data_IF_369815910206
#
_entry.id   IF_369815910206
#
_cell.length_a   1.000
_cell.length_b   1.000
_cell.length_c   1.000
_cell.angle_alpha   90.00
_cell.angle_beta   90.00
_cell.angle_gamma   90.00
#
_symmetry.space_group_name_H-M   'P 1'
#
loop_
_entity.id
_entity.type
_entity.pdbx_description
1 polymer ?
#
# COMPACT_ATOMS: atom_id res chain seq x y z
N UNK A 1 26.46 -24.80 -17.38
CA UNK A 1 26.28 -23.33 -17.10
C UNK A 1 25.41 -23.13 -16.33
N UNK A 2 26.65 -22.08 -15.42
CA UNK A 2 26.19 -21.93 -13.97
C UNK A 2 24.91 -20.19 -14.02
N UNK A 3 23.96 -20.16 -14.05
CA UNK A 3 23.12 -19.25 -13.65
C UNK A 3 23.80 -18.74 -12.49
N UNK A 4 23.36 -17.14 -13.04
CA UNK A 4 23.90 -16.48 -12.47
C UNK A 4 23.28 -16.15 -10.47
N UNK A 5 24.32 -16.37 -9.69
CA UNK A 5 24.38 -15.91 -8.59
C UNK A 5 23.79 -14.46 -7.94
N UNK A 6 22.37 -14.40 -7.88
CA UNK A 6 21.81 -13.60 -7.23
C UNK A 6 21.76 -13.19 -5.74
N UNK A 7 22.86 -13.60 -4.79
CA UNK A 7 22.76 -12.87 -3.63
C UNK A 7 22.42 -12.23 -3.37
N UNK A 8 21.25 -11.99 -3.42
CA UNK A 8 21.19 -10.41 -2.44
C UNK A 8 21.73 -10.64 -0.91
N UNK A 9 22.87 -10.31 -0.58
CA UNK A 9 23.20 -10.33 0.77
C UNK A 9 22.60 -8.96 1.36
N UNK A 10 21.26 -9.53 1.86
CA UNK A 10 20.74 -8.44 2.31
C UNK A 10 21.04 -7.66 3.73
N UNK A 11 21.95 -7.36 4.04
CA UNK A 11 21.75 -6.06 5.52
C UNK A 11 20.40 -6.23 6.12
N UNK A 12 19.96 -7.44 6.94
CA UNK A 12 19.29 -7.06 7.19
C UNK A 12 18.71 -5.61 8.12
N UNK A 13 18.27 -4.98 7.27
CA UNK A 13 17.67 -3.36 7.55
C UNK A 13 16.14 -3.57 8.20
N UNK A 14 16.43 -3.09 9.66
CA UNK A 14 16.05 -3.12 10.78
C UNK A 14 15.72 -1.80 11.14
N UNK A 15 14.87 -1.10 11.50
CA UNK A 15 14.42 0.25 12.40
C UNK A 15 15.48 0.46 12.88
N UNK A 16 16.07 1.73 13.44
CA UNK A 16 17.07 2.27 14.96
C UNK A 16 15.75 2.51 15.75
N UNK A 17 16.45 1.99 16.77
CA UNK A 17 15.93 2.23 17.91
C UNK A 17 15.63 3.93 18.07
N UNK A 18 16.48 5.02 17.65
CA UNK A 18 15.91 6.41 17.45
C UNK A 18 14.72 6.33 15.92
N UNK A 19 14.69 5.32 15.34
CA UNK A 19 13.27 5.43 13.99
C UNK A 19 12.37 5.65 15.02
N UNK A 20 12.07 4.77 15.60
CA UNK A 20 10.92 4.62 16.90
C UNK A 20 10.54 5.51 17.70
N UNK A 21 11.72 6.39 18.61
CA UNK A 21 11.24 7.23 19.60
C UNK A 21 10.98 8.66 18.45
N UNK A 22 11.39 8.45 17.35
CA UNK A 22 10.90 9.59 16.57
C UNK A 22 9.43 9.91 16.18
N UNK A 23 9.18 8.09 15.77
CA UNK A 23 7.37 8.22 14.82
C UNK A 23 6.82 8.41 16.77
N UNK A 24 7.23 8.08 17.50
CA UNK A 24 6.18 8.00 19.17
C UNK A 24 6.38 9.58 19.22
N UNK A 25 7.43 10.23 19.09
CA UNK A 25 7.48 11.82 19.41
C UNK A 25 6.78 12.60 18.18
N UNK A 26 6.51 12.06 16.85
CA UNK A 26 6.02 12.86 16.40
C UNK A 26 4.14 12.55 16.79
N UNK A 27 3.95 11.68 17.35
CA UNK A 27 2.41 11.70 17.45
C UNK A 27 2.12 12.08 18.58
N UNK A 28 3.25 12.17 19.60
CA UNK A 28 3.25 13.30 20.84
C UNK A 28 2.98 14.74 20.40
N UNK A 29 3.64 15.09 19.29
CA UNK A 29 3.57 16.39 18.80
C UNK A 29 2.39 17.12 18.47
N UNK A 30 1.73 15.66 17.70
CA UNK A 30 -0.02 16.04 16.85
C UNK A 30 -1.13 15.79 18.32
N UNK A 31 -0.59 15.72 19.16
CA UNK A 31 -1.44 14.79 20.67
C UNK A 31 -1.11 16.43 21.80
N UNK A 32 -0.03 16.60 21.74
CA UNK A 32 0.45 18.06 22.81
C UNK A 32 -0.65 18.98 22.88
N UNK A 33 -1.41 19.32 21.70
CA UNK A 33 -2.35 20.84 21.59
C UNK A 33 -3.70 20.53 22.11
N UNK A 34 -3.73 19.23 21.90
CA UNK A 34 -5.14 18.79 22.27
C UNK A 34 -5.61 18.66 23.62
N UNK A 35 -6.76 19.38 23.90
CA UNK A 35 -7.41 19.47 25.30
C UNK A 35 -8.01 18.31 25.88
N UNK A 36 -7.56 17.91 26.77
CA UNK A 36 -8.35 17.12 27.87
C UNK A 36 -8.28 15.76 27.53
N UNK A 37 -6.81 15.32 26.80
CA UNK A 37 -6.92 13.57 26.65
C UNK A 37 -5.79 12.71 27.45
N UNK A 38 -6.41 11.65 27.86
CA UNK A 38 -5.01 10.91 28.84
C UNK A 38 -4.12 10.63 27.82
N UNK A 39 -5.08 8.89 27.14
CA UNK A 39 -4.50 8.36 26.39
C UNK A 39 -4.88 8.27 24.68
N UNK A 40 -3.50 7.83 24.08
CA UNK A 40 -3.77 7.18 22.57
C UNK A 40 -3.48 6.00 22.67
N UNK A 41 -4.83 4.94 22.58
CA UNK A 41 -4.84 3.51 22.05
C UNK A 41 -4.44 3.05 21.11
N UNK A 42 -3.49 2.06 20.72
CA UNK A 42 -2.99 1.33 19.16
C UNK A 42 -3.13 -0.26 19.62
N UNK A 43 -4.49 -0.64 18.77
CA UNK A 43 -4.47 -1.95 18.76
C UNK A 43 -4.46 -2.70 17.09
N UNK A 44 -4.35 -1.95 16.46
CA UNK A 44 -3.96 -2.54 15.36
C UNK A 44 -2.67 -2.70 15.25
N UNK A 45 -2.04 -4.05 14.89
CA UNK A 45 -1.06 -4.88 14.76
C UNK A 45 0.12 -4.09 13.69
N UNK A 46 -0.59 -3.61 12.73
CA UNK A 46 0.51 -2.71 11.31
C UNK A 46 0.89 -1.26 12.97
N UNK A 47 -0.04 -0.61 13.26
CA UNK A 47 0.17 0.43 13.77
C UNK A 47 1.25 0.38 14.95
N UNK A 48 1.06 -0.58 15.57
CA UNK A 48 1.71 -1.36 16.61
C UNK A 48 3.04 -1.60 16.31
N UNK A 49 3.14 -2.22 14.87
CA UNK A 49 5.17 -2.61 14.54
C UNK A 49 5.42 -1.07 14.46
N UNK A 50 4.45 -0.10 13.71
CA UNK A 50 5.09 1.02 13.78
C UNK A 50 5.74 1.72 15.01
N UNK A 51 5.14 1.64 16.08
CA UNK A 51 5.30 2.45 17.10
C UNK A 51 6.50 1.41 17.53
N UNK A 52 6.81 0.47 17.39
CA UNK A 52 7.30 -0.50 18.63
C UNK A 52 8.39 -1.40 17.96
N UNK A 53 8.34 -1.69 16.47
CA UNK A 53 9.36 -2.61 15.59
C UNK A 53 8.72 -3.74 15.87
N UNK A 54 7.27 -4.70 16.39
CA UNK A 54 7.21 -5.58 16.42
C UNK A 54 5.22 -5.89 16.60
N UNK A 55 5.06 -6.95 15.78
CA UNK A 55 3.53 -7.10 15.41
C UNK A 55 2.87 -8.55 16.50
N UNK A 56 2.62 -7.77 17.52
CA UNK A 56 1.90 -8.80 18.46
C UNK A 56 0.39 -8.42 18.84
N UNK A 57 -0.10 -9.54 19.39
CA UNK A 57 -1.46 -8.96 20.09
C UNK A 57 -1.18 -8.32 21.30
N UNK A 58 -1.65 -7.11 21.51
CA UNK A 58 -1.24 -6.26 22.23
C UNK A 58 -2.37 -5.06 22.61
N UNK A 59 -1.56 -4.15 23.17
CA UNK A 59 -2.26 -2.59 22.99
C UNK A 59 -0.61 -1.35 23.70
N UNK A 60 -0.90 -0.91 22.65
CA UNK A 60 0.50 0.28 22.45
C UNK A 60 -0.18 1.80 23.13
N UNK A 61 0.38 2.33 24.34
CA UNK A 61 -0.37 3.35 24.95
C UNK A 61 0.53 4.56 24.55
N UNK A 62 0.30 5.49 24.30
CA UNK A 62 0.47 6.92 24.52
C UNK A 62 0.41 7.63 25.21
N UNK A 63 0.81 8.02 26.42
CA UNK A 63 0.05 9.19 27.77
C UNK A 63 0.23 10.83 27.44
N UNK A 64 -0.54 11.27 28.07
CA UNK A 64 -0.81 12.55 28.02
C UNK A 64 0.44 13.34 28.49
N UNK A 65 1.46 12.80 29.17
CA UNK A 65 2.90 13.26 29.58
C UNK A 65 3.91 13.61 28.80
N UNK A 66 3.48 12.09 27.68
CA UNK A 66 4.36 12.33 26.63
C UNK A 66 4.99 10.43 26.75
N UNK A 67 4.97 9.53 28.14
CA UNK A 67 5.35 8.73 28.23
C UNK A 67 4.34 7.75 27.47
N UNK A 68 5.06 6.38 27.31
CA UNK A 68 4.53 5.45 26.57
C UNK A 68 4.63 4.01 27.31
N UNK A 69 4.03 2.80 26.64
CA UNK A 69 3.63 1.53 27.28
C UNK A 69 3.34 1.08 26.17
N UNK A 70 4.15 -0.41 26.18
CA UNK A 70 3.51 -1.80 25.49
C UNK A 70 3.38 -2.87 26.16
N UNK A 71 1.95 -3.26 25.77
CA UNK A 71 1.02 -4.61 26.62
C UNK A 71 0.76 -5.55 25.40
N UNK A 72 1.64 -6.47 26.02
CA UNK A 72 1.50 -7.66 24.96
C UNK A 72 0.80 -8.92 25.76
N UNK A 73 -0.34 -9.02 25.21
CA UNK A 73 -1.43 -10.42 25.40
C UNK A 73 -0.99 -12.07 24.93
N UNK A 74 -0.20 -11.90 24.06
CA UNK A 74 -0.07 -13.22 23.29
C UNK A 74 1.76 -12.85 22.84
N UNK A 75 2.65 -14.03 22.75
CA UNK A 75 3.78 -14.12 22.07
C UNK A 75 4.49 -13.02 23.01
N UNK A 76 4.46 -12.62 23.92
CA UNK A 76 5.65 -11.97 25.12
C UNK A 76 7.15 -11.79 24.66
N UNK A 77 7.48 -12.96 24.78
CA UNK A 77 8.58 -13.42 24.48
C UNK A 77 9.62 -13.56 23.13
N UNK A 78 8.59 -13.22 22.06
CA UNK A 78 8.73 -12.62 20.57
C UNK A 78 8.98 -11.31 21.07
N UNK A 79 8.03 -10.25 21.48
CA UNK A 79 7.91 -8.85 21.78
C UNK A 79 9.07 -8.40 22.19
N UNK A 80 10.12 -9.52 23.26
CA UNK A 80 11.15 -9.00 24.36
C UNK A 80 12.73 -8.81 23.37
N UNK A 81 12.02 -9.71 22.08
CA UNK A 81 12.85 -9.89 21.20
C UNK A 81 13.26 -8.79 20.00
N UNK A 82 12.24 -8.81 19.76
CA UNK A 82 11.64 -7.81 18.40
C UNK A 82 11.47 -6.35 18.82
N UNK A 83 10.95 -5.97 20.32
CA UNK A 83 10.84 -4.54 20.67
C UNK A 83 11.61 -3.84 20.63
N UNK A 84 11.78 -2.27 20.56
CA UNK A 84 12.87 -1.13 20.07
C UNK A 84 12.25 -0.46 21.02
N UNK A 85 11.39 -0.70 21.92
CA UNK A 85 11.02 0.31 22.99
C UNK A 85 11.73 0.65 24.06
N UNK A 86 12.08 -0.49 24.51
CA UNK A 86 13.18 -0.64 25.65
C UNK A 86 12.03 -1.57 26.75
N UNK A 87 12.35 -1.10 28.30
CA UNK A 87 11.76 -1.40 29.73
C UNK A 87 10.33 -0.83 29.45
N UNK A 88 9.85 -0.13 28.35
CA UNK A 88 8.23 0.36 28.70
C UNK A 88 7.23 -0.96 28.07
N UNK A 89 8.00 -2.17 27.94
CA UNK A 89 7.01 -2.95 27.60
C UNK A 89 6.66 -4.43 28.43
N UNK A 90 5.16 -4.94 28.35
CA UNK A 90 4.48 -5.26 29.63
C UNK A 90 4.01 -6.40 29.11
N UNK A 91 3.97 -8.29 30.18
CA UNK A 91 2.70 -8.50 29.94
C UNK A 91 1.47 -8.09 30.37
N UNK A 92 0.67 -8.81 29.36
CA UNK A 92 -1.14 -8.76 29.48
C UNK A 92 -1.87 -9.86 29.50
N UNK A 93 -2.58 -9.90 30.33
CA UNK A 93 -3.39 -11.05 30.07
C UNK A 93 -4.59 -10.98 29.89
N UNK A 94 -5.11 -9.41 30.35
CA UNK A 94 -6.53 -8.73 30.61
C UNK A 94 -6.12 -7.13 30.72
N UNK A 95 -6.81 -6.08 30.14
CA UNK A 95 -6.61 -4.57 30.10
C UNK A 95 -7.18 -4.51 31.19
N UNK A 96 -7.34 -5.02 32.33
CA UNK A 96 -6.52 -4.99 34.06
C UNK A 96 -5.77 -4.86 34.47
N UNK A 97 -4.44 -5.33 33.36
CA UNK A 97 -3.08 -4.88 33.96
C UNK A 97 -2.55 -3.91 33.62
N UNK A 98 -3.32 -3.72 32.18
CA UNK A 98 -2.72 -2.09 31.78
C UNK A 98 -2.77 -0.87 32.81
N UNK A 99 -4.33 -0.91 33.01
CA UNK A 99 -4.97 -0.06 34.13
C UNK A 99 -4.74 -0.40 35.21
N UNK A 100 -3.88 -1.06 35.69
CA UNK A 100 -3.32 -1.49 37.19
C UNK A 100 -1.84 -0.31 36.98
N UNK A 101 -1.72 -0.13 35.72
CA UNK A 101 0.20 0.22 35.28
C UNK A 101 -0.09 2.13 35.30
N UNK A 102 -0.79 1.98 34.08
CA UNK A 102 -0.90 3.25 33.95
C UNK A 102 -2.34 4.37 34.25
N UNK A 103 -2.95 3.50 35.27
CA UNK A 103 -4.31 4.20 35.78
C UNK A 103 -5.47 4.27 35.10
N UNK A 104 -6.45 5.05 35.72
CA UNK A 104 -8.11 5.12 34.71
C UNK A 104 -7.97 6.27 34.33
N UNK A 105 -8.61 6.70 33.30
CA UNK A 105 -8.52 7.54 32.78
C UNK A 105 -9.71 8.87 33.70
N UNK A 106 -9.50 10.13 33.17
CA UNK A 106 -10.57 11.59 33.79
C UNK A 106 -10.63 11.91 32.44
N UNK A 107 -10.07 11.94 31.60
CA UNK A 107 -10.31 12.69 30.31
C UNK A 107 -10.31 11.33 29.05
N UNK A 108 -10.14 12.09 27.78
CA UNK A 108 -10.56 11.35 26.49
C UNK A 108 -9.65 10.33 26.22
N UNK A 109 -9.68 9.30 25.70
CA UNK A 109 -9.08 8.32 24.71
C UNK A 109 -9.56 8.59 23.42
N UNK A 110 -8.30 9.00 22.95
CA UNK A 110 -8.29 8.50 21.21
C UNK A 110 -8.01 6.95 20.99
N UNK A 111 -8.67 6.59 19.87
CA UNK A 111 -8.34 5.16 19.88
C UNK A 111 -8.81 4.83 18.20
N UNK A 112 -7.94 4.43 17.57
CA UNK A 112 -8.46 3.30 16.26
C UNK A 112 -9.69 3.05 15.99
N UNK A 113 -10.66 3.90 15.39
CA UNK A 113 -11.89 3.65 15.62
C UNK A 113 -12.62 2.83 14.53
N UNK A 114 -11.46 2.95 13.27
CA UNK A 114 -11.84 2.72 12.24
C UNK A 114 -12.05 1.16 11.83
N UNK A 115 -11.23 0.51 12.57
CA UNK A 115 -10.48 -0.85 13.04
C UNK A 115 -10.71 -1.49 14.48
N UNK A 116 -11.12 -0.97 15.31
CA UNK A 116 -11.38 -1.77 16.60
C UNK A 116 -12.26 -2.37 16.89
N UNK A 117 -12.54 -3.46 17.17
CA UNK A 117 -14.08 -4.29 17.09
C UNK A 117 -14.86 -3.84 18.17
N UNK A 118 -16.10 -3.34 18.14
CA UNK A 118 -16.70 -2.97 19.08
C UNK A 118 -16.68 -3.93 20.82
N UNK A 119 -16.52 -5.25 20.41
CA UNK A 119 -16.55 -6.30 21.36
C UNK A 119 -14.97 -6.25 22.34
N UNK A 120 -14.05 -5.59 21.54
CA UNK A 120 -12.99 -4.85 22.22
C UNK A 120 -13.00 -3.58 23.06
N UNK A 121 -13.96 -2.75 22.56
CA UNK A 121 -13.94 -1.38 22.79
C UNK A 121 -15.10 -1.76 24.35
N UNK A 122 -16.17 -2.43 24.26
CA UNK A 122 -17.04 -3.46 25.64
C UNK A 122 -15.95 -3.90 26.50
N UNK A 123 -14.50 -4.75 26.21
CA UNK A 123 -14.03 -5.49 26.93
C UNK A 123 -12.82 -4.12 27.71
N UNK A 124 -12.72 -2.95 27.43
CA UNK A 124 -11.98 -1.60 27.51
C UNK A 124 -12.58 -1.18 28.20
N UNK A 125 -14.11 -0.61 28.34
CA UNK A 125 -14.94 -0.42 29.17
C UNK A 125 -14.98 -0.69 30.61
N UNK A 126 -14.44 -1.57 30.94
CA UNK A 126 -14.47 -2.52 32.52
C UNK A 126 -13.58 -1.67 33.14
N UNK A 127 -12.53 -1.34 32.01
CA UNK A 127 -11.42 -0.71 33.07
C UNK A 127 -10.96 0.83 33.13
N UNK A 128 -11.72 0.95 31.93
CA UNK A 128 -11.17 2.56 31.33
C UNK A 128 -12.56 3.01 30.70
N UNK A 129 -12.84 4.41 31.27
CA UNK A 129 -13.95 5.51 30.33
C UNK A 129 -13.84 5.72 29.75
N UNK A 130 -14.51 4.61 28.66
CA UNK A 130 -14.60 4.82 26.77
C UNK A 130 -15.68 5.56 26.75
N UNK A 131 -16.61 6.38 27.45
CA UNK A 131 -17.57 7.38 27.02
C UNK A 131 -17.37 8.40 25.85
N UNK A 132 -15.77 8.57 26.64
CA UNK A 132 -14.94 9.71 25.89
C UNK A 132 -13.93 9.65 25.11
N UNK A 133 -14.79 8.62 24.17
CA UNK A 133 -13.36 8.21 22.91
C UNK A 133 -13.39 9.20 21.88
N UNK A 134 -12.19 9.35 20.78
CA UNK A 134 -11.80 9.93 19.73
C UNK A 134 -11.27 9.18 18.83
N UNK A 135 -11.59 9.44 17.19
CA UNK A 135 -10.55 8.65 16.95
C UNK A 135 -9.13 9.36 16.47
N UNK A 136 -8.02 8.74 16.28
CA UNK A 136 -6.84 9.10 16.29
C UNK A 136 -6.40 8.56 15.04
N UNK A 137 -7.52 7.60 13.62
CA UNK A 137 -6.90 6.82 12.61
C UNK A 137 -6.36 8.16 11.99
N UNK A 138 -6.96 9.38 11.44
CA UNK A 138 -6.09 10.37 10.41
C UNK A 138 -5.09 10.95 11.29
N UNK A 139 -5.12 11.18 12.51
CA UNK A 139 -3.40 11.01 13.16
C UNK A 139 -2.32 10.29 12.57
N UNK A 140 -2.56 9.07 12.73
CA UNK A 140 -1.75 7.99 12.28
C UNK A 140 -1.45 7.72 11.38
N UNK A 141 -2.52 7.37 10.09
CA UNK A 141 -2.65 8.27 8.86
C UNK A 141 -1.49 9.12 8.37
N UNK A 142 -1.37 10.40 9.29
CA UNK A 142 -0.71 11.33 8.73
C UNK A 142 0.45 11.55 9.15
N UNK A 143 1.17 10.66 9.95
CA UNK A 143 1.90 10.41 10.45
C UNK A 143 3.22 9.33 9.07
N UNK A 144 2.10 8.57 9.33
CA UNK A 144 2.83 7.50 8.57
C UNK A 144 2.61 7.78 6.78
N UNK A 145 1.98 8.59 6.38
CA UNK A 145 2.34 9.57 4.88
C UNK A 145 3.69 10.32 4.74
N UNK A 146 4.36 10.75 6.09
CA UNK A 146 5.83 11.26 5.82
C UNK A 146 6.57 10.48 5.86
N UNK A 147 7.21 9.39 4.91
CA UNK A 147 8.17 8.62 5.30
C UNK A 147 9.74 9.46 5.82
N UNK A 148 10.22 8.11 6.76
CA UNK A 148 11.93 8.99 7.16
C UNK A 148 12.54 7.78 6.10
N UNK A 149 13.77 8.50 6.32
CA UNK A 149 15.27 7.82 5.42
C UNK A 149 14.69 6.25 5.03
N UNK A 150 14.71 5.86 6.83
CA UNK A 150 14.68 4.21 6.64
C UNK A 150 13.47 3.37 5.80
N UNK A 151 12.23 4.47 6.10
CA UNK A 151 11.18 3.72 5.01
C UNK A 151 11.18 3.89 3.46
N UNK A 152 12.08 4.73 3.29
CA UNK A 152 12.14 5.27 2.01
C UNK A 152 13.29 4.31 1.45
N UNK A 153 14.15 3.84 2.01
CA UNK A 153 15.18 3.00 1.61
C UNK A 153 14.70 1.51 1.39
N UNK A 154 13.58 1.34 2.31
CA UNK A 154 12.76 -0.19 2.11
C UNK A 154 12.05 0.25 1.22
N UNK A 155 11.36 1.07 0.32
CA UNK A 155 10.69 1.64 -0.52
C UNK A 155 11.60 1.45 -1.90
N UNK A 156 13.09 2.30 -2.11
CA UNK A 156 13.61 2.07 -2.61
C UNK A 156 14.16 0.59 -3.30
N UNK A 157 14.14 -0.47 -1.96
CA UNK A 157 14.67 -1.83 -2.21
C UNK A 157 13.36 -2.29 -3.19
N UNK A 158 12.18 -2.16 -2.39
CA UNK A 158 10.84 -2.68 -3.20
C UNK A 158 10.36 -2.42 -4.76
N UNK A 159 11.36 -1.06 -5.01
CA UNK A 159 11.01 -0.68 -6.23
C UNK A 159 12.12 -1.16 -7.65
N UNK A 160 13.31 -1.45 -6.52
CA UNK A 160 14.15 -2.89 -7.48
C UNK A 160 13.83 -4.21 -7.76
N UNK A 161 12.86 -4.37 -6.82
CA UNK A 161 12.04 -6.07 -7.01
C UNK A 161 11.03 -5.59 -8.20
N UNK A 162 10.46 -4.15 -8.10
CA UNK A 162 9.78 -4.54 -9.38
C UNK A 162 10.24 -4.48 -10.58
N UNK A 163 11.73 -3.46 -10.76
CA UNK A 163 12.45 -3.56 -12.05
C UNK A 163 12.84 -4.88 -12.49
N UNK A 164 13.22 -5.75 -11.57
CA UNK A 164 13.80 -7.19 -11.81
C UNK A 164 12.59 -7.56 -12.36
N UNK A 165 11.51 -8.16 -11.58
CA UNK A 165 10.44 -9.06 -11.97
C UNK A 165 9.53 -8.91 -13.11
N UNK A 166 9.35 -7.45 -13.80
CA UNK A 166 8.70 -7.20 -14.24
C UNK A 166 9.07 -6.84 -15.74
N UNK A 167 10.74 -6.71 -15.52
CA UNK A 167 11.61 -6.50 -16.72
C UNK A 167 12.69 -7.80 -17.47
N UNK A 168 12.65 -7.88 -16.22
CA UNK A 168 13.58 -9.10 -16.72
C UNK A 168 13.32 -10.45 -16.36
N UNK A 169 12.48 -10.67 -15.53
CA UNK A 169 11.90 -12.14 -15.20
C UNK A 169 10.58 -12.86 -16.38
N UNK A 170 9.38 -11.56 -15.78
CA UNK A 170 8.30 -12.08 -16.21
C UNK A 170 8.41 -12.39 -18.42
N UNK A 171 9.03 -11.51 -18.87
CA UNK A 171 9.23 -11.66 -20.03
C UNK A 171 9.80 -13.16 -20.37
N UNK A 172 10.26 -14.07 -19.66
CA UNK A 172 11.07 -15.25 -19.76
C UNK A 172 9.74 -16.40 -19.17
N UNK A 173 8.79 -15.57 -18.10
CA UNK A 173 7.96 -16.79 -17.61
C UNK A 173 6.92 -17.14 -18.80
N UNK A 174 6.17 -15.98 -19.73
CA UNK A 174 5.02 -16.23 -20.33
C UNK A 174 5.76 -17.29 -21.41
N UNK A 175 4.19 -18.13 -21.74
CA UNK A 175 4.27 -19.63 -22.46
C UNK A 175 2.76 -19.66 -23.04
N UNK A 176 2.93 -20.20 -24.17
CA UNK A 176 1.85 -20.26 -24.69
C UNK A 176 1.02 -21.34 -23.66
N UNK A 177 -0.36 -21.09 -23.34
CA UNK A 177 -1.49 -22.47 -22.68
C UNK A 177 -0.82 -22.61 -21.11
N UNK A 178 -0.16 -21.37 -20.77
CA UNK A 178 -0.16 -21.36 -19.10
C UNK A 178 -1.63 -20.47 -19.02
N UNK A 179 -1.43 -20.91 -17.85
CA UNK A 179 -2.98 -20.08 -17.34
C UNK A 179 -2.41 -18.85 -16.39
N UNK A 180 -3.60 -17.99 -15.87
CA UNK A 180 -3.55 -16.88 -14.86
C UNK A 180 -2.72 -17.11 -13.95
N UNK A 181 -3.24 -18.14 -13.09
CA UNK A 181 -3.26 -18.91 -11.84
C UNK A 181 -1.77 -19.28 -11.85
N UNK A 182 -1.25 -19.98 -13.05
CA UNK A 182 0.34 -20.45 -12.95
C UNK A 182 0.97 -19.24 -12.80
N UNK A 183 0.53 -18.22 -13.76
CA UNK A 183 2.11 -17.20 -14.20
C UNK A 183 1.85 -16.21 -12.56
N UNK A 184 0.74 -16.13 -11.71
CA UNK A 184 0.61 -15.49 -10.32
C UNK A 184 1.47 -16.17 -9.59
N UNK A 185 1.57 -17.90 -10.02
CA UNK A 185 2.39 -18.58 -8.65
C UNK A 185 4.21 -18.54 -8.96
N UNK A 186 4.06 -18.25 -10.23
CA UNK A 186 5.93 -17.98 -10.74
C UNK A 186 6.50 -16.84 -10.18
N UNK A 187 5.20 -15.90 -10.73
CA UNK A 187 5.70 -14.25 -10.38
C UNK A 187 6.31 -14.21 -8.59
N UNK A 188 4.98 -14.72 -7.78
CA UNK A 188 5.30 -14.93 -6.54
C UNK A 188 6.65 -15.82 -6.09
N UNK A 189 6.79 -16.68 -6.57
CA UNK A 189 7.99 -17.47 -6.50
C UNK A 189 9.19 -16.56 -6.51
N UNK A 190 9.23 -15.73 -7.54
CA UNK A 190 10.21 -15.58 -8.16
C UNK A 190 10.62 -13.74 -7.17
N UNK A 191 9.47 -13.09 -6.93
CA UNK A 191 9.62 -12.16 -5.82
C UNK A 191 9.92 -12.27 -4.90
N UNK A 192 9.32 -14.23 -3.86
CA UNK A 192 10.03 -14.33 -3.25
C UNK A 192 12.07 -14.49 -3.02
N UNK A 193 12.48 -15.01 -4.06
CA UNK A 193 13.59 -14.88 -4.04
C UNK A 193 14.22 -13.74 -4.18
N UNK A 194 13.83 -12.69 -4.32
CA UNK A 194 14.59 -11.51 -4.47
C UNK A 194 14.11 -10.61 -3.36
N UNK A 195 13.33 -11.51 -2.19
CA UNK A 195 13.67 -10.53 -0.83
C UNK A 195 11.67 -10.64 -0.58
N UNK A 196 10.92 -10.28 -1.47
CA UNK A 196 9.62 -9.47 -1.37
C UNK A 196 8.90 -10.48 0.08
N UNK A 197 8.53 -9.47 1.05
CA UNK A 197 8.31 -9.64 2.19
C UNK A 197 6.79 -10.76 1.87
N UNK A 198 6.21 -11.36 1.15
CA UNK A 198 5.60 -12.34 0.68
C UNK A 198 3.70 -11.99 1.09
N UNK A 199 3.52 -10.92 1.02
CA UNK A 199 2.31 -10.37 1.80
C UNK A 199 2.15 -9.13 1.03
N UNK A 200 0.61 -8.42 0.12
CA UNK A 200 0.13 -7.33 0.11
C UNK A 200 -0.42 -6.66 1.04
N UNK A 201 -0.61 -5.77 1.84
CA UNK A 201 -1.25 -5.18 3.03
C UNK A 201 -2.21 -4.11 2.59
N UNK A 202 -3.44 -4.38 2.36
CA UNK A 202 -4.50 -3.06 2.14
C UNK A 202 -4.57 -2.26 3.39
N UNK A 203 -5.30 -1.08 3.50
CA UNK A 203 -6.07 -0.28 4.07
C UNK A 203 -7.70 -0.45 4.81
N UNK A 204 -8.18 -1.62 3.55
CA UNK A 204 -9.31 -2.29 3.92
C UNK A 204 -8.97 -3.54 4.47
N UNK A 205 -9.37 -4.20 6.10
CA UNK A 205 -8.88 -4.82 6.51
C UNK A 205 -9.81 -6.25 5.86
N UNK A 206 -10.73 -6.39 5.28
CA UNK A 206 -11.12 -7.73 4.35
C UNK A 206 -10.56 -7.78 3.55
N UNK A 207 -9.61 -7.07 2.60
CA UNK A 207 -9.29 -7.56 1.19
C UNK A 207 -7.88 -8.04 1.60
N UNK A 208 -7.80 -9.46 0.83
CA UNK A 208 -6.75 -9.77 0.88
C UNK A 208 -6.45 -10.18 -0.32
N UNK A 209 -4.48 -10.46 -0.73
CA UNK A 209 -4.16 -10.09 -1.70
C UNK A 209 -2.39 -11.04 -1.35
N UNK A 210 -2.13 -11.85 -2.51
CA UNK A 210 -0.94 -12.38 -2.10
C UNK A 210 0.13 -11.23 -2.96
N UNK A 211 -0.25 -10.59 -4.41
CA UNK A 211 0.67 -9.91 -4.88
C UNK A 211 -0.46 -8.51 -5.37
N UNK A 212 -1.02 -8.47 -6.38
CA UNK A 212 -2.10 -7.81 -6.92
C UNK A 212 -3.27 -8.21 -8.01
N UNK A 213 -3.36 -7.49 -9.31
CA UNK A 213 -3.88 -7.92 -10.17
C UNK A 213 -3.06 -8.33 -11.24
N UNK A 214 -3.36 -9.47 -12.02
CA UNK A 214 -3.51 -10.04 -13.10
C UNK A 214 -4.41 -10.37 -14.10
N UNK A 215 -4.01 -10.65 -15.14
CA UNK A 215 -5.23 -10.54 -16.26
C UNK A 215 -4.69 -10.69 -17.56
N UNK A 216 -5.33 -11.99 -18.11
CA UNK A 216 -4.84 -11.74 -19.76
C UNK A 216 -6.31 -11.55 -20.74
N UNK A 217 -6.10 -10.80 -21.36
CA UNK A 217 -6.81 -9.92 -22.58
C UNK A 217 -8.30 -9.69 -21.63
N UNK A 218 -9.53 -9.41 -21.71
CA UNK A 218 -10.58 -9.33 -21.12
C UNK A 218 -10.80 -9.32 -20.13
N UNK A 219 -9.78 -10.72 -19.68
CA UNK A 219 -10.23 -10.52 -18.04
C UNK A 219 -9.30 -9.76 -17.14
N UNK A 220 -8.48 -8.44 -17.83
CA UNK A 220 -7.92 -7.30 -17.38
C UNK A 220 -9.15 -6.60 -17.28
N UNK A 221 -10.36 -6.91 -17.40
CA UNK A 221 -11.11 -5.52 -17.67
C UNK A 221 -12.06 -6.69 -16.70
N UNK A 222 -12.33 -7.38 -16.04
CA UNK A 222 -12.96 -8.43 -15.43
C UNK A 222 -13.42 -7.43 -13.66
N UNK A 223 -14.72 -6.91 -13.83
CA UNK A 223 -15.22 -6.16 -12.44
C UNK A 223 -14.26 -7.13 -10.88
N UNK A 224 -13.47 -5.98 -10.28
CA UNK A 224 -12.71 -6.93 -9.51
C UNK A 224 -13.22 -6.28 -8.46
N UNK A 225 -12.74 -6.99 -7.03
CA UNK A 225 -13.08 -6.74 -5.93
C UNK A 225 -12.47 -5.83 -5.23
N UNK A 226 -11.33 -5.25 -5.48
CA UNK A 226 -10.49 -4.62 -5.86
C UNK A 226 -11.49 -2.79 -5.69
N UNK A 227 -10.98 -1.82 -5.11
CA UNK A 227 -11.37 -0.39 -5.86
C UNK A 227 -10.11 0.17 -5.81
N UNK A 228 -9.99 -0.48 -7.55
CA UNK A 228 -8.82 0.15 -8.11
C UNK A 228 -9.55 0.23 -10.03
N UNK A 229 -8.73 1.16 -10.60
CA UNK A 229 -9.30 0.94 -12.17
C UNK A 229 -8.58 -0.67 -13.42
N UNK A 230 -7.94 -1.31 -12.27
CA UNK A 230 -7.82 -2.96 -13.28
C UNK A 230 -8.73 -3.74 -13.34
N UNK A 231 -8.42 -4.73 -13.30
CA UNK A 231 -9.61 -6.13 -13.07
C UNK A 231 -9.02 -7.75 -12.51
N UNK A 232 -9.64 -8.55 -12.27
CA UNK A 232 -9.36 -9.57 -12.22
C UNK A 232 -10.10 -10.72 -12.21
N UNK A 233 -10.84 -11.58 -13.06
CA UNK A 233 -11.44 -12.57 -12.52
C UNK A 233 -11.34 -13.38 -11.38
N UNK A 234 -10.42 -13.81 -11.31
CA UNK A 234 -9.69 -14.38 -9.89
C UNK A 234 -10.59 -15.98 -10.20
N UNK A 235 -9.52 -17.20 -9.17
CA UNK A 235 -10.24 -18.40 -8.94
C UNK A 235 -11.72 -18.68 -8.92
N UNK A 236 -12.19 -18.04 -8.93
CA UNK A 236 -13.90 -17.89 -8.51
C UNK A 236 -14.50 -17.03 -7.24
N UNK A 237 -15.92 -16.81 -7.31
CA UNK A 237 -16.65 -15.80 -6.48
C UNK A 237 -16.63 -15.93 -4.98
N UNK A 238 -15.52 -17.35 -4.58
CA UNK A 238 -15.13 -17.20 -2.98
C UNK A 238 -13.84 -16.42 -3.34
N UNK A 239 -13.29 -16.80 -4.05
CA UNK A 239 -11.67 -16.43 -3.55
C UNK A 239 -11.64 -15.63 -4.95
N UNK A 240 -11.64 -14.37 -5.71
CA UNK A 240 -11.93 -13.08 -6.45
C UNK A 240 -10.37 -12.62 -6.56
N UNK A 241 -9.53 -13.68 -6.35
CA UNK A 241 -7.87 -13.15 -6.68
C UNK A 241 -6.76 -14.53 -6.53
N UNK A 242 -5.61 -14.36 -7.52
CA UNK A 242 -5.12 -14.80 -8.25
C UNK A 242 -5.04 -15.83 -9.47
N UNK A 243 -5.65 -14.68 -10.14
CA UNK A 243 -6.39 -14.78 -11.58
C UNK A 243 -7.26 -16.40 -11.81
N UNK A 244 -7.72 -16.53 -13.17
CA UNK A 244 -8.35 -17.41 -13.46
C UNK A 244 -7.70 -18.66 -14.00
N UNK A 245 -8.17 -19.75 -13.62
CA UNK A 245 -7.02 -21.19 -13.84
C UNK A 245 -7.34 -21.64 -15.16
N UNK A 246 -9.11 -21.39 -15.67
CA UNK A 246 -9.39 -21.89 -16.76
C UNK A 246 -8.92 -20.73 -18.32
N UNK A 247 -8.37 -19.41 -17.47
CA UNK A 247 -7.55 -18.88 -18.94
C UNK A 247 -6.47 -18.82 -19.60
N UNK A 248 -6.16 -19.25 -20.63
CA UNK A 248 -4.67 -20.01 -20.78
C UNK A 248 -4.30 -18.93 -21.69
N UNK A 249 -2.98 -18.71 -21.67
CA UNK A 249 -2.36 -17.27 -22.43
C UNK A 249 -2.16 -17.88 -24.04
N UNK A 250 -2.60 -17.08 -24.99
CA UNK A 250 -2.23 -17.27 -26.30
C UNK A 250 -2.08 -15.97 -27.05
N UNK A 251 -1.33 -16.40 -28.21
CA UNK A 251 -1.03 -15.38 -29.12
C UNK A 251 -1.87 -14.26 -29.44
N UNK A 252 -0.91 -12.96 -29.35
CA UNK A 252 -1.95 -11.64 -29.48
C UNK A 252 -2.46 -11.21 -27.85
N UNK A 253 -2.80 -11.85 -26.97
CA UNK A 253 -3.20 -11.88 -25.64
C UNK A 253 -2.45 -10.44 -25.10
N UNK A 254 -3.18 -9.17 -24.81
CA UNK A 254 -2.58 -8.38 -23.44
C UNK A 254 -2.26 -9.22 -22.04
N UNK A 255 -1.58 -9.02 -21.67
CA UNK A 255 -0.97 -9.45 -20.70
C UNK A 255 -0.54 -8.17 -19.42
N UNK A 256 -1.92 -7.85 -18.51
CA UNK A 256 -1.90 -6.89 -17.19
C UNK A 256 -1.66 -7.57 -15.98
N UNK A 257 -0.16 -7.10 -15.47
CA UNK A 257 0.43 -7.19 -14.20
C UNK A 257 0.22 -6.24 -13.34
N UNK A 258 -0.13 -6.12 -12.23
CA UNK A 258 -0.22 -4.80 -11.53
C UNK A 258 -0.05 -5.40 -10.07
N UNK A 259 1.04 -5.52 -9.41
CA UNK A 259 1.49 -5.82 -8.68
C UNK A 259 2.04 -4.97 -7.11
N UNK A 260 2.33 -4.94 -5.73
CA UNK A 260 2.69 -4.50 -5.16
C UNK A 260 3.96 -5.43 -4.47
N UNK A 261 4.89 -4.96 -4.42
CA UNK A 261 6.16 -5.31 -3.73
C UNK A 261 6.35 -4.58 -2.75
N UNK A 262 7.79 -5.20 -2.09
CA UNK A 262 7.45 -4.87 -0.39
C UNK A 262 9.21 -5.36 0.57
N UNK A 263 9.42 -4.66 1.06
CA UNK A 263 10.51 -4.91 2.02
C UNK A 263 10.37 -4.25 3.83
N UNK A 264 10.38 -5.52 4.60
CA UNK A 264 10.32 -5.00 5.95
C UNK A 264 8.92 -4.69 6.11
N UNK A 265 7.70 -4.73 5.38
CA UNK A 265 6.63 -4.21 5.67
C UNK A 265 6.09 -3.31 4.82
N UNK A 266 6.82 -2.23 3.94
CA UNK A 266 6.82 -1.22 2.98
C UNK A 266 6.88 -1.69 1.69
N UNK A 267 5.48 -1.40 1.19
CA UNK A 267 5.29 -1.52 -0.12
C UNK A 267 5.85 -0.34 -1.37
N UNK A 268 5.85 -0.30 -2.66
CA UNK A 268 5.82 0.14 -4.06
C UNK A 268 4.56 -0.99 -4.84
N UNK A 269 4.17 0.34 -5.56
CA UNK A 269 2.88 -0.54 -6.51
C UNK A 269 3.35 -0.29 -7.88
N UNK A 270 3.23 -1.20 -9.13
CA UNK A 270 3.89 -0.57 -9.90
C UNK A 270 2.74 -1.71 -11.03
N UNK A 271 2.48 -1.20 -12.28
CA UNK A 271 1.61 -1.91 -13.38
C UNK A 271 2.70 -1.88 -14.66
N UNK A 272 2.50 -3.33 -15.29
CA UNK A 272 2.72 -3.69 -16.58
C UNK A 272 2.21 -4.27 -17.55
N UNK A 273 2.37 -3.89 -18.70
CA UNK A 273 1.64 -4.74 -19.73
C UNK A 273 2.62 -5.00 -20.85
N UNK A 274 2.40 -6.37 -21.50
CA UNK A 274 2.91 -7.01 -22.59
C UNK A 274 2.35 -7.77 -23.55
N UNK A 275 2.30 -7.89 -24.20
CA UNK A 275 1.88 -8.49 -25.59
C UNK A 275 2.49 -9.54 -25.70
N UNK A 276 1.74 -10.61 -25.83
CA UNK A 276 2.32 -12.15 -26.40
C UNK A 276 2.55 -12.66 -27.23
N UNK A 277 3.70 -12.38 -27.78
CA UNK A 277 4.17 -13.14 -29.94
C UNK A 277 3.03 -12.47 -30.74
N UNK A 278 2.83 -10.39 -30.14
CA UNK A 278 1.93 -10.21 -31.32
C UNK A 278 2.47 -8.96 -31.28
N UNK A 279 2.89 -7.94 -31.72
CA UNK A 279 2.92 -6.52 -31.47
C UNK A 279 1.51 -5.65 -31.36
N UNK A 280 1.74 -4.63 -30.17
CA UNK A 280 0.43 -3.41 -29.33
C UNK A 280 -0.13 -3.28 -30.89
N UNK A 281 -1.78 -3.38 -30.91
CA UNK A 281 -2.21 -2.54 -31.85
C UNK A 281 -2.25 -0.91 -31.83
N UNK A 282 -2.50 0.05 -32.41
CA UNK A 282 -2.10 1.21 -32.59
C UNK A 282 -2.63 2.08 -31.32
N UNK A 283 -4.06 1.43 -31.76
CA UNK A 283 -5.19 1.99 -30.30
C UNK A 283 -4.30 2.16 -29.48
N UNK A 284 -4.43 0.49 -28.94
CA UNK A 284 -3.25 0.63 -27.37
C UNK A 284 -2.42 1.34 -27.09
N UNK A 285 -1.79 1.03 -28.38
CA UNK A 285 -0.17 2.10 -28.03
C UNK A 285 -0.29 3.47 -27.81
N UNK A 286 -1.68 4.29 -28.45
CA UNK A 286 -2.11 5.46 -28.01
C UNK A 286 -2.91 5.69 -26.85
N UNK A 287 -3.60 5.00 -26.75
CA UNK A 287 -4.25 4.78 -25.19
C UNK A 287 -2.99 4.65 -23.96
N UNK A 288 -2.18 3.93 -23.72
CA UNK A 288 -0.89 3.95 -22.87
C UNK A 288 -0.25 5.74 -23.14
N UNK A 289 0.20 5.65 -24.07
CA UNK A 289 0.93 6.97 -24.52
C UNK A 289 0.14 8.00 -23.50
N UNK A 290 -0.72 8.37 -23.88
CA UNK A 290 -1.76 9.43 -23.10
C UNK A 290 -1.86 8.56 -21.57
N UNK A 291 -1.77 8.03 -20.70
CA UNK A 291 -1.99 7.25 -19.62
C UNK A 291 -0.58 7.77 -19.42
N UNK A 292 0.96 7.70 -19.98
CA UNK A 292 1.82 8.17 -19.45
C UNK A 292 1.83 9.59 -19.33
N UNK A 293 1.30 9.90 -20.42
CA UNK A 293 1.43 12.01 -20.58
C UNK A 293 0.65 12.35 -19.11
N UNK A 294 -0.87 11.51 -18.54
CA UNK A 294 -1.27 12.07 -17.43
C UNK A 294 -0.09 11.61 -16.45
N UNK A 295 0.41 10.27 -16.31
CA UNK A 295 1.34 10.01 -14.66
C UNK A 295 2.40 10.83 -14.95
N UNK A 296 3.10 11.49 -16.12
CA UNK A 296 3.82 12.54 -16.16
C UNK A 296 3.46 14.10 -15.63
N UNK A 297 1.91 14.47 -16.00
CA UNK A 297 1.55 15.82 -15.42
C UNK A 297 1.44 15.85 -14.21
N UNK A 298 0.78 14.61 -13.98
CA UNK A 298 1.04 14.23 -12.02
C UNK A 298 1.58 14.46 -11.36
N UNK A 299 2.90 13.97 -11.79
CA UNK A 299 4.09 13.66 -10.87
C UNK A 299 5.11 14.79 -10.95
N UNK A 300 4.54 15.70 -11.83
CA UNK A 300 5.14 17.15 -11.94
C UNK A 300 4.42 17.93 -10.83
N UNK A 301 3.50 17.57 -10.75
CA UNK A 301 2.71 18.42 -9.82
C UNK A 301 2.29 17.58 -8.05
N UNK A 302 3.28 16.85 -7.99
CA UNK A 302 3.59 15.97 -6.47
C UNK A 302 5.03 16.57 -5.63
N UNK A 303 4.17 18.56 -5.22
CA UNK A 303 5.28 19.05 -4.75
C UNK A 303 4.62 19.56 -3.80
N UNK A 304 5.37 19.83 -2.64
CA UNK A 304 5.09 20.08 -1.06
C UNK A 304 4.13 21.41 -1.16
N UNK A 305 2.72 21.27 -0.23
CA UNK A 305 1.96 22.69 -0.49
C UNK A 305 1.16 22.46 -1.50
N UNK A 306 1.07 21.71 -2.81
CA UNK A 306 0.53 21.31 -3.69
C UNK A 306 -0.86 20.78 -2.93
N UNK A 307 -2.45 20.74 -3.33
CA UNK A 307 -4.00 20.34 -3.18
C UNK A 307 -3.46 18.90 -4.01
N UNK A 308 -4.03 18.11 -3.59
CA UNK A 308 -4.44 16.65 -3.84
C UNK A 308 -5.74 16.80 -4.96
N UNK A 309 -6.52 17.53 -4.33
CA UNK A 309 -7.87 17.59 -5.53
C UNK A 309 -7.80 18.84 -6.60
N UNK A 310 -6.87 19.42 -6.00
CA UNK A 310 -6.43 20.52 -7.40
C UNK A 310 -5.79 19.55 -8.70
N UNK A 311 -4.91 19.00 -8.02
CA UNK A 311 -3.86 17.85 -8.89
C UNK A 311 -4.81 17.26 -9.36
N UNK A 312 -5.48 16.44 -8.76
CA UNK A 312 -6.74 15.55 -10.03
C UNK A 312 -7.45 16.65 -10.92
N UNK A 313 -7.82 17.60 -10.72
CA UNK A 313 -9.14 18.50 -11.37
C UNK A 313 -7.80 19.08 -12.81
N UNK A 314 -6.77 19.67 -12.29
CA UNK A 314 -5.98 19.90 -13.75
C UNK A 314 -5.42 18.51 -14.52
N UNK A 315 -5.57 17.67 -14.07
CA UNK A 315 -5.01 16.62 -13.95
C UNK A 315 -6.04 16.10 -15.76
N UNK A 316 -6.87 16.00 -14.84
CA UNK A 316 -8.61 14.73 -15.42
C UNK A 316 -9.23 15.93 -16.13
N UNK A 317 -9.66 17.55 -16.01
CA UNK A 317 -10.16 18.71 -16.37
C UNK A 317 -9.60 19.00 -18.42
N UNK A 318 -8.51 18.24 -18.35
CA UNK A 318 -8.17 18.68 -19.77
C UNK A 318 -8.19 17.42 -21.24
N UNK A 319 -8.73 16.20 -20.19
CA UNK A 319 -9.12 14.89 -20.90
C UNK A 319 -10.25 15.16 -21.92
N UNK A 320 -10.56 14.72 -23.12
CA UNK A 320 -11.62 14.06 -23.75
C UNK A 320 -12.47 13.51 -23.40
N UNK A 321 -13.97 13.94 -23.50
CA UNK A 321 -15.13 13.10 -23.06
C UNK A 321 -14.64 11.46 -23.64
N UNK A 322 -14.07 11.32 -24.97
CA UNK A 322 -13.76 9.79 -25.84
C UNK A 322 -12.79 8.67 -24.71
N UNK A 323 -11.48 9.76 -24.49
CA UNK A 323 -11.29 9.34 -23.55
C UNK A 323 -11.91 8.86 -22.32
N UNK A 324 -12.31 9.54 -21.76
CA UNK A 324 -12.81 9.48 -20.63
C UNK A 324 -13.69 8.27 -20.28
N UNK A 325 -14.17 7.46 -21.56
CA UNK A 325 -14.83 6.26 -21.55
C UNK A 325 -14.04 5.45 -21.80
N UNK A 326 -14.19 4.18 -20.28
CA UNK A 326 -13.33 3.56 -20.04
C UNK A 326 -11.94 3.91 -19.45
N UNK A 327 -11.62 5.09 -19.25
CA UNK A 327 -10.72 5.71 -18.00
C UNK A 327 -10.68 5.88 -16.76
N UNK A 328 -9.71 4.94 -16.15
CA UNK A 328 -10.08 4.79 -14.73
C UNK A 328 -10.70 3.65 -14.27
N UNK A 329 -11.52 2.53 -15.08
CA UNK A 329 -12.49 1.88 -14.79
C UNK A 329 -13.14 0.57 -16.06
N UNK A 330 -14.26 0.33 -15.74
CA UNK A 330 -14.59 0.02 -16.93
C UNK A 330 -16.17 0.09 -16.91
N UNK A 331 -16.46 0.66 -18.29
CA UNK A 331 -18.19 0.52 -18.85
C UNK A 331 -17.86 2.18 -17.55
N UNK A 332 -19.63 1.94 -16.94
CA UNK A 332 -19.72 3.08 -16.55
C UNK A 332 -19.14 2.85 -14.87
N UNK A 333 -18.77 1.99 -14.47
CA UNK A 333 -17.70 1.54 -13.04
C UNK A 333 -16.46 2.35 -13.45
N UNK A 334 -16.26 3.57 -12.29
CA UNK A 334 -14.81 4.34 -12.48
C UNK A 334 -14.69 4.35 -11.25
N UNK A 335 -13.46 4.58 -11.02
CA UNK A 335 -12.57 4.92 -9.59
C UNK A 335 -12.46 6.12 -9.85
N UNK A 336 -12.46 7.25 -8.62
CA UNK A 336 -12.81 8.60 -8.72
C UNK A 336 -11.63 9.14 -8.01
N UNK A 337 -10.53 8.45 -8.19
CA UNK A 337 -9.38 8.88 -7.86
C UNK A 337 -8.29 8.54 -9.13
N UNK A 338 -6.66 9.10 -8.84
CA UNK A 338 -6.20 9.11 -10.26
C UNK A 338 -4.31 8.24 -9.17
N UNK A 339 -4.43 8.40 -8.05
CA UNK A 339 -3.25 7.50 -7.25
C UNK A 339 -3.42 8.09 -5.73
N UNK A 340 -2.89 6.74 -4.91
CA UNK A 340 -3.33 6.14 -3.55
C UNK A 340 -1.94 6.73 -2.75
N UNK A 341 -1.54 7.04 -1.36
CA UNK A 341 -0.86 6.74 -0.81
C UNK A 341 -0.22 5.91 -0.57
N UNK A 342 1.34 5.22 -0.29
CA UNK A 342 1.94 3.88 -0.36
C UNK A 342 2.59 3.92 0.86
N UNK A 343 2.55 2.51 1.47
CA UNK A 343 3.83 2.45 2.48
C UNK A 343 3.52 1.38 3.15
N UNK A 344 3.68 1.08 4.76
CA UNK A 344 2.75 -0.16 5.58
C UNK A 344 1.36 -0.91 4.61
N UNK A 345 0.86 -0.27 3.89
CA UNK A 345 -0.13 -0.38 3.17
C UNK A 345 0.05 -0.41 1.90
N UNK A 346 -0.60 -0.83 1.07
CA UNK A 346 -0.42 -0.53 -0.80
C UNK A 346 -1.62 0.65 -1.13
N UNK A 347 -2.97 0.82 -0.31
CA UNK A 347 -3.24 2.06 -0.18
C UNK A 347 -3.46 2.96 1.05
N UNK A 348 -2.86 3.94 1.06
CA UNK A 348 -3.16 4.80 2.04
C UNK A 348 -2.96 6.07 2.05
N UNK A 349 -3.25 7.20 3.02
CA UNK A 349 -3.38 8.48 2.79
C UNK A 349 -2.12 8.72 2.18
N UNK A 350 -2.03 10.03 1.06
CA UNK A 350 -3.02 10.54 0.88
C UNK A 350 -3.54 10.13 -0.60
N UNK A 351 -4.72 10.51 -1.04
CA UNK A 351 -5.23 10.23 -1.94
C UNK A 351 -5.66 11.22 -2.72
N UNK A 352 -5.15 11.06 -4.19
CA UNK A 352 -5.17 12.06 -5.46
C UNK A 352 -6.80 12.23 -5.64
N UNK A 353 -7.70 12.77 -5.62
CA UNK A 353 -8.92 12.82 -5.84
C UNK A 353 -9.97 14.11 -5.29
N UNK A 354 -10.72 14.39 -5.99
CA UNK A 354 -11.25 15.84 -5.92
C UNK A 354 -11.58 15.66 -4.41
N UNK A 355 -11.91 16.48 -3.20
CA UNK A 355 -12.39 16.84 -2.44
C UNK A 355 -10.76 16.43 -1.34
N UNK A 356 -10.09 15.98 -1.62
CA UNK A 356 -8.56 15.84 -0.77
C UNK A 356 -8.20 17.21 -0.80
N UNK A 357 -8.19 18.00 0.30
CA UNK A 357 -8.06 19.77 0.21
C UNK A 357 -6.88 19.71 1.44
N UNK A 358 -5.95 18.49 2.02
CA UNK A 358 -4.48 18.69 2.81
C UNK A 358 -3.50 18.46 1.97
N UNK A 359 -2.83 19.66 1.92
CA UNK A 359 -1.51 19.44 1.38
C UNK A 359 -0.56 18.87 1.87
N UNK A 360 -0.08 18.37 0.48
CA UNK A 360 1.29 17.03 0.36
C UNK A 360 2.16 17.92 1.14
N UNK A 361 3.10 17.01 1.46
CA UNK A 361 4.14 16.99 2.36
C UNK A 361 5.46 16.51 1.75
N UNK A 362 6.26 17.00 1.67
CA UNK A 362 7.89 16.35 1.49
C UNK A 362 8.12 14.78 2.10
N UNK A 363 8.62 13.93 1.51
CA UNK A 363 8.54 12.35 1.65
C UNK A 363 7.35 11.79 1.56
N UNK A 364 6.11 12.17 1.45
CA UNK A 364 5.03 11.69 1.35
C UNK A 364 5.41 10.39 -0.37
N UNK A 365 4.71 9.56 0.25
CA UNK A 365 4.54 8.38 -1.30
C UNK A 365 3.32 8.16 -1.60
N UNK A 366 3.23 8.42 -2.81
CA UNK A 366 1.78 7.61 -3.47
C UNK A 366 2.11 7.07 -5.25
N UNK A 367 1.21 6.09 -5.05
CA UNK A 367 1.15 5.31 -6.23
C UNK A 367 0.21 6.32 -7.13
N UNK A 368 0.78 6.48 -8.63
CA UNK A 368 0.06 7.18 -9.43
C UNK A 368 -0.33 6.13 -10.99
N UNK A 369 -1.33 5.71 -10.99
CA UNK A 369 -1.96 5.12 -11.72
C UNK A 369 -3.17 5.13 -12.77
N UNK A 370 -3.03 6.05 -13.99
CA UNK A 370 -3.76 6.45 -14.98
C UNK A 370 -3.73 4.96 -15.67
N UNK A 371 -5.12 4.33 -15.58
CA UNK A 371 -5.37 2.74 -16.99
C UNK A 371 -6.80 3.38 -17.81
N UNK A 372 -6.58 2.74 -19.04
CA UNK A 372 -7.80 2.97 -19.64
C UNK A 372 -8.38 1.39 -20.35
N UNK A 373 -9.92 0.97 -20.11
CA UNK A 373 -10.05 -0.11 -20.27
C UNK A 373 -10.55 -0.15 -21.54
N UNK A 374 -9.68 -1.09 -22.64
CA UNK A 374 -10.36 -1.33 -24.02
C UNK A 374 -11.41 -2.34 -24.39
N UNK A 375 -12.77 -1.93 -25.15
CA UNK A 375 -13.62 -3.40 -25.09
C UNK A 375 -13.10 -4.15 -25.64
N UNK A 376 -13.29 -5.67 -25.36
CA UNK A 376 -13.27 -6.70 -26.30
C UNK A 376 -11.37 -6.86 -26.41
N UNK A 377 -10.29 -6.28 -25.98
CA UNK A 377 -8.88 -6.38 -25.66
C UNK A 377 -8.21 -6.11 -24.59
N UNK A 378 -8.75 -5.16 -23.26
CA UNK A 378 -8.20 -5.42 -22.03
C UNK A 378 -7.99 -4.04 -21.78
N UNK A 379 -7.04 -3.88 -20.30
CA UNK A 379 -6.64 -2.76 -20.22
C UNK A 379 -5.40 -2.36 -20.05
N UNK A 380 -4.95 -1.21 -20.80
CA UNK A 380 -3.60 -0.71 -20.71
C UNK A 380 -3.72 0.84 -19.70
N UNK A 381 -2.51 0.92 -19.30
CA UNK A 381 -1.97 2.09 -18.47
C UNK A 381 -0.83 1.77 -17.41
N UNK A 382 -0.38 3.21 -16.74
CA UNK A 382 0.91 2.78 -16.31
C UNK A 382 0.46 2.59 -14.61
N UNK A 383 1.10 2.40 -13.62
CA UNK A 383 1.83 2.79 -12.67
C UNK A 383 3.06 3.09 -11.98
N UNK A 384 2.97 3.75 -11.17
CA UNK A 384 4.14 3.82 -10.59
C UNK A 384 4.37 4.01 -9.03
N UNK A 385 5.10 4.45 -8.02
CA UNK A 385 5.11 5.02 -7.03
C UNK A 385 6.04 5.90 -6.88
N UNK A 386 5.97 7.10 -6.63
CA UNK A 386 6.76 7.98 -6.40
C UNK A 386 6.77 8.85 -4.85
N UNK A 387 7.73 9.31 -4.52
CA UNK A 387 8.10 10.46 -3.78
C UNK A 387 7.73 11.39 -3.98
N UNK A 388 7.24 12.38 -2.89
CA UNK A 388 7.47 13.51 -3.26
C UNK A 388 8.79 14.52 -2.77
N UNK A 389 8.83 15.66 -3.96
CA UNK A 389 10.41 16.12 -3.42
C UNK A 389 9.88 17.57 -3.71
N UNK A 390 10.81 18.29 -3.55
CA UNK A 390 10.58 19.95 -3.69
C UNK A 390 10.06 20.23 -5.40
N UNK A 391 11.23 19.59 -6.26
CA UNK A 391 11.12 19.70 -7.74
C UNK A 391 9.92 19.00 -8.25
N UNK A 392 9.09 17.71 -7.71
CA UNK A 392 7.89 16.98 -8.13
C UNK A 392 8.19 15.65 -7.81
N UNK A 393 7.42 14.80 -7.69
CA UNK A 393 7.47 13.06 -8.04
C UNK A 393 8.81 12.92 -8.87
N UNK A 394 9.66 12.33 -7.45
CA UNK A 394 10.44 11.31 -8.04
C UNK A 394 10.49 9.95 -7.86
N UNK A 395 10.28 9.07 -9.13
CA UNK A 395 9.73 7.83 -9.05
C UNK A 395 10.71 6.64 -8.75
N UNK A 396 10.28 5.57 -7.74
CA UNK A 396 10.87 4.81 -6.81
C UNK A 396 10.60 3.50 -7.69
N UNK A 397 9.64 3.42 -8.48
CA UNK A 397 10.05 1.53 -9.29
C UNK A 397 10.01 1.77 -11.14
N UNK A 398 10.91 2.94 -11.08
CA UNK A 398 11.85 2.80 -12.28
C UNK A 398 12.24 1.95 -13.48
N UNK A 399 11.74 2.02 -14.81
CA UNK A 399 11.49 1.02 -15.62
C UNK A 399 10.86 1.50 -16.74
N UNK A 400 10.89 0.66 -17.72
CA UNK A 400 10.12 -0.07 -18.79
C UNK A 400 8.74 0.63 -18.64
N UNK A 401 8.59 1.32 -19.48
CA UNK A 401 6.96 2.25 -19.56
C UNK A 401 6.41 1.70 -20.95
N UNK A 402 7.30 1.50 -22.39
CA UNK A 402 5.81 0.57 -23.14
C UNK A 402 5.76 -0.23 -22.96
N UNK A 403 4.92 -1.11 -23.98
CA UNK A 403 4.05 -2.13 -23.70
C UNK A 403 5.08 -3.29 -24.18
N UNK A 404 5.93 -4.19 -23.59
CA UNK A 404 6.72 -5.22 -23.72
C UNK A 404 6.01 -6.46 -24.84
N UNK A 405 6.66 -6.86 -25.48
CA UNK A 405 6.65 -7.63 -26.40
C UNK A 405 7.36 -8.46 -26.27
N UNK A 406 6.69 -9.84 -25.61
CA UNK A 406 7.36 -11.24 -25.25
C UNK A 406 7.05 -12.47 -26.70
#
# INVERSE_FOLDING_TARGET
>A
MAGPAFIVRGKKMQPAKQEIKDRIGKLYAEMKNRDGWDYVFITDKLNQYYFTGTMQDGLFVLLSDGGYCYFVRRSFERAKLECLIGENLYPMASYRDAAAIIGKNTGKIYIEAEILPYAALERMGKYFDMANTMPADKIIQKIRAVKSPYELSCMEESGRQHKTILEDIVPGLLREGMSETELTAEIYLELIKLGYHGVTRFGNPQTESMLGQLGFGTNSIYPACFDGPGGMKGLGPAVPIIGDRSRLLKKGDLVFVDIGCGVNGYHTDRTQIYMFRQNPPEYAVAARKKCMAIQKAAAALLKPGNIPGEIYKSVIGGLEPEFLSGFMGVGSERVKFLGHGVGLQIDEYPVIADKFNEPLAENMTLAIEPKRSIENFGIVGVEDTYVITKDGGRCLTRGEKEIIVV
#
